data_IF_336544366275
#
_entry.id   IF_336544366275
#
_cell.length_a   1.000
_cell.length_b   1.000
_cell.length_c   1.000
_cell.angle_alpha   90.00
_cell.angle_beta   90.00
_cell.angle_gamma   90.00
#
_symmetry.space_group_name_H-M   'P 1'
#
loop_
_entity.id
_entity.type
_entity.pdbx_description
1 polymer ?
#
# COMPACT_ATOMS: atom_id res chain seq x y z
N UNK A 1 -23.37 19.49 0.36
CA UNK A 1 -24.79 18.34 -0.36
C UNK A 1 -23.91 17.05 -0.09
N UNK A 2 -24.37 16.11 -0.92
CA UNK A 2 -23.69 14.93 -1.30
C UNK A 2 -24.29 14.13 -2.29
N UNK A 3 -23.43 14.49 -3.66
CA UNK A 3 -24.17 14.49 -4.96
C UNK A 3 -24.03 13.06 -5.26
N UNK A 4 -23.78 11.68 -4.29
CA UNK A 4 -23.26 10.44 -4.66
C UNK A 4 -24.91 10.28 -3.50
N UNK A 5 -25.32 10.66 -3.00
CA UNK A 5 -26.80 10.13 -2.77
C UNK A 5 -27.95 10.69 -3.59
N UNK A 6 -27.92 11.90 -4.44
CA UNK A 6 -28.54 12.22 -5.21
C UNK A 6 -28.97 12.05 -6.45
N UNK A 7 -30.31 11.87 -7.26
CA UNK A 7 -30.75 10.89 -8.21
C UNK A 7 -29.20 12.16 -9.67
N UNK A 8 -29.04 11.52 -10.79
CA UNK A 8 -28.91 12.42 -11.51
C UNK A 8 -29.16 13.43 -11.80
N UNK A 9 -30.59 13.46 -12.32
CA UNK A 9 -31.20 14.91 -12.43
C UNK A 9 -31.32 15.67 -11.84
N UNK A 10 -31.47 15.46 -10.09
CA UNK A 10 -31.19 16.18 -9.37
C UNK A 10 -30.05 16.80 -9.41
N UNK A 11 -28.96 16.27 -9.66
CA UNK A 11 -27.46 17.03 -9.71
C UNK A 11 -27.46 18.01 -10.49
N UNK A 12 -28.16 17.69 -11.90
CA UNK A 12 -28.51 18.43 -12.74
C UNK A 12 -28.87 19.82 -13.41
N UNK A 13 -30.20 19.12 -12.06
CA UNK A 13 -31.14 20.63 -12.17
C UNK A 13 -30.56 21.13 -11.55
N UNK A 14 -29.91 21.19 -10.28
CA UNK A 14 -28.99 21.83 -8.94
C UNK A 14 -28.04 22.94 -10.04
N UNK A 15 -27.39 22.55 -10.51
CA UNK A 15 -26.05 22.91 -11.09
C UNK A 15 -26.61 23.63 -12.27
N UNK A 16 -27.73 23.39 -13.04
CA UNK A 16 -28.03 24.35 -14.06
C UNK A 16 -28.60 25.37 -13.68
N UNK A 17 -29.48 25.63 -12.15
CA UNK A 17 -29.74 26.40 -11.97
C UNK A 17 -28.88 27.62 -11.11
N UNK A 18 -27.26 26.89 -10.40
CA UNK A 18 -26.89 27.24 -9.70
C UNK A 18 -25.69 28.84 -10.85
N UNK A 19 -25.69 27.62 -12.62
CA UNK A 19 -25.07 28.09 -13.33
C UNK A 19 -25.54 29.70 -14.05
N UNK A 20 -27.19 29.26 -13.92
CA UNK A 20 -28.30 30.13 -14.54
C UNK A 20 -27.93 31.63 -13.49
N UNK A 21 -27.94 31.43 -12.17
CA UNK A 21 -27.75 32.36 -11.52
C UNK A 21 -25.93 33.16 -11.59
N UNK A 22 -25.35 32.80 -12.42
CA UNK A 22 -23.74 33.10 -12.82
C UNK A 22 -22.64 32.35 -11.91
N UNK A 23 -22.91 31.36 -11.15
CA UNK A 23 -22.13 30.74 -10.59
C UNK A 23 -21.03 29.91 -11.23
N UNK A 24 -19.73 29.90 -11.11
CA UNK A 24 -18.89 29.12 -11.50
C UNK A 24 -19.33 27.86 -11.22
N UNK A 25 -18.62 26.71 -12.24
CA UNK A 25 -18.58 25.31 -11.91
C UNK A 25 -17.65 24.88 -10.86
N UNK A 26 -16.57 25.48 -10.54
CA UNK A 26 -15.46 24.91 -9.69
C UNK A 26 -16.28 25.75 -8.36
N UNK A 27 -16.99 26.61 -8.11
CA UNK A 27 -17.61 26.88 -7.05
C UNK A 27 -18.48 26.22 -6.47
N UNK A 28 -19.79 25.60 -7.50
CA UNK A 28 -20.70 24.55 -7.53
C UNK A 28 -19.53 23.34 -6.69
N UNK A 29 -18.88 22.65 -7.73
CA UNK A 29 -18.18 21.62 -6.82
C UNK A 29 -17.39 21.46 -5.83
N UNK A 30 -17.04 22.61 -5.95
CA UNK A 30 -15.30 22.76 -4.43
C UNK A 30 -16.63 23.17 -2.82
N UNK A 31 -17.27 24.52 -3.29
CA UNK A 31 -18.49 24.30 -1.95
C UNK A 31 -19.61 23.42 -1.96
N UNK A 32 -20.33 23.92 -2.96
CA UNK A 32 -21.94 22.55 -2.10
C UNK A 32 -21.55 21.19 -2.35
N UNK A 33 -21.01 20.86 -3.18
CA UNK A 33 -20.44 19.24 -3.41
C UNK A 33 -19.09 18.62 -2.67
N UNK A 34 -18.39 19.77 -2.18
CA UNK A 34 -17.23 19.49 -1.35
C UNK A 34 -16.34 18.55 -2.40
N UNK A 35 -16.45 18.54 -3.62
CA UNK A 35 -15.43 17.72 -4.65
C UNK A 35 -14.08 18.42 -5.17
N UNK A 36 -13.11 18.01 -5.93
CA UNK A 36 -12.42 19.03 -6.61
C UNK A 36 -12.86 19.52 -8.03
N UNK A 37 -12.23 20.50 -8.75
CA UNK A 37 -13.00 20.62 -10.23
C UNK A 37 -12.94 19.08 -10.75
N UNK A 38 -13.90 19.31 -11.62
CA UNK A 38 -13.98 18.66 -12.79
C UNK A 38 -14.49 17.30 -12.64
N UNK A 39 -15.19 16.99 -11.32
CA UNK A 39 -15.28 15.48 -10.72
C UNK A 39 -16.76 15.73 -11.43
N UNK A 40 -17.31 16.35 -11.05
CA UNK A 40 -19.08 16.03 -11.30
C UNK A 40 -19.16 16.54 -13.04
N UNK A 41 -18.24 17.13 -13.70
CA UNK A 41 -18.36 17.29 -15.04
C UNK A 41 -17.57 15.99 -15.74
N UNK A 42 -16.75 15.50 -15.58
CA UNK A 42 -16.52 14.32 -15.45
C UNK A 42 -17.26 13.26 -15.46
N UNK A 43 -18.36 12.98 -14.36
CA UNK A 43 -19.35 12.24 -14.08
C UNK A 43 -20.32 12.46 -15.16
N UNK A 44 -20.94 13.34 -15.33
CA UNK A 44 -21.95 14.03 -16.02
C UNK A 44 -21.90 13.34 -17.43
N UNK A 45 -20.30 13.96 -18.46
CA UNK A 45 -20.16 13.67 -19.64
C UNK A 45 -20.18 12.26 -19.50
N UNK A 46 -19.72 11.02 -18.91
CA UNK A 46 -19.83 9.67 -19.11
C UNK A 46 -21.54 9.21 -18.95
N UNK A 47 -22.37 10.54 -18.31
CA UNK A 47 -23.80 10.02 -18.29
C UNK A 47 -24.19 10.36 -19.77
N UNK A 48 -24.04 11.20 -20.62
CA UNK A 48 -24.14 11.89 -21.84
C UNK A 48 -24.88 13.60 -21.72
N UNK A 49 -24.28 13.81 -21.11
CA UNK A 49 -24.22 15.21 -20.67
C UNK A 49 -22.93 15.86 -21.19
N UNK A 50 -23.12 17.59 -21.54
CA UNK A 50 -22.31 18.22 -21.87
C UNK A 50 -22.86 19.59 -21.39
N UNK A 51 -22.10 20.57 -21.35
CA UNK A 51 -22.10 21.90 -21.46
C UNK A 51 -21.85 22.66 -22.15
N UNK A 52 -22.99 23.48 -22.48
CA UNK A 52 -23.51 23.97 -23.45
C UNK A 52 -24.43 25.26 -23.31
N UNK A 53 -23.91 26.41 -23.47
CA UNK A 53 -24.88 27.94 -23.17
C UNK A 53 -24.42 27.72 -21.53
N UNK A 54 -23.39 27.10 -21.13
CA UNK A 54 -23.82 27.65 -19.38
C UNK A 54 -24.73 26.87 -18.83
N UNK A 55 -25.21 25.45 -19.15
CA UNK A 55 -26.04 24.43 -19.13
C UNK A 55 -25.70 23.15 -19.23
N UNK A 56 -26.12 22.41 -18.72
CA UNK A 56 -25.65 20.78 -18.85
C UNK A 56 -26.93 20.21 -19.89
N UNK A 57 -26.60 19.83 -20.90
CA UNK A 57 -27.86 19.63 -21.63
C UNK A 57 -27.23 17.73 -22.26
N UNK A 58 -28.29 16.78 -22.15
CA UNK A 58 -28.24 15.78 -22.42
C UNK A 58 -28.22 15.87 -24.56
N UNK A 59 -26.81 15.06 -24.90
CA UNK A 59 -26.42 14.88 -26.51
C UNK A 59 -26.39 13.52 -26.41
N UNK A 60 -27.50 13.14 -27.22
CA UNK A 60 -27.67 11.73 -27.74
C UNK A 60 -26.09 11.06 -28.89
N UNK A 61 -25.60 12.23 -29.32
CA UNK A 61 -24.81 12.26 -30.21
C UNK A 61 -23.58 11.70 -29.65
N UNK A 62 -23.30 12.26 -28.46
CA UNK A 62 -22.48 11.80 -27.08
C UNK A 62 -21.87 10.12 -26.83
N UNK A 63 -21.14 9.74 -28.21
CA UNK A 63 -21.13 8.24 -28.63
C UNK A 63 -19.87 7.84 -27.30
N UNK A 64 -20.91 7.67 -25.94
CA UNK A 64 -19.98 7.15 -25.12
C UNK A 64 -18.71 6.02 -25.11
N UNK A 65 -17.40 6.96 -25.23
CA UNK A 65 -16.10 5.48 -25.34
C UNK A 65 -16.34 4.62 -24.83
N UNK A 66 -16.77 4.78 -23.47
CA UNK A 66 -17.01 3.37 -21.96
C UNK A 66 -18.14 3.13 -22.30
N UNK A 67 -18.97 2.81 -23.66
CA UNK A 67 -19.76 2.02 -23.45
C UNK A 67 -19.35 0.72 -24.21
N UNK A 68 -18.45 1.47 -25.66
CA UNK A 68 -17.36 0.21 -26.18
C UNK A 68 -16.69 -0.77 -25.56
N UNK A 69 -16.34 -0.40 -24.41
CA UNK A 69 -14.88 -1.31 -23.31
C UNK A 69 -16.02 -2.32 -22.40
N UNK A 70 -17.35 -1.78 -22.54
CA UNK A 70 -17.95 -3.01 -21.53
C UNK A 70 -18.56 -3.90 -22.52
N UNK A 71 -19.23 -3.32 -23.99
CA UNK A 71 -19.54 -4.59 -24.39
C UNK A 71 -18.83 -5.64 -25.24
N UNK A 72 -17.32 -5.26 -25.55
CA UNK A 72 -16.36 -5.73 -25.88
C UNK A 72 -16.07 -7.20 -24.69
N UNK A 73 -16.48 -6.86 -23.57
CA UNK A 73 -16.06 -8.09 -22.75
C UNK A 73 -17.44 -9.18 -22.78
N UNK A 74 -17.94 -9.19 -23.83
CA UNK A 74 -19.00 -10.33 -23.36
C UNK A 74 -19.09 -11.10 -24.80
N UNK A 75 -18.27 -11.02 -25.58
CA UNK A 75 -17.99 -11.24 -26.95
C UNK A 75 -16.57 -12.26 -27.25
N UNK A 76 -17.08 -13.80 -26.54
CA UNK A 76 -16.04 -15.13 -26.89
C UNK A 76 -14.72 -14.03 -26.51
N UNK A 77 -14.23 -15.40 -25.89
CA UNK A 77 -12.84 -14.81 -25.36
C UNK A 77 -11.98 -15.11 -26.86
N UNK A 78 -11.11 -14.24 -26.69
CA UNK A 78 -10.48 -13.30 -27.47
C UNK A 78 -8.87 -14.28 -26.69
N UNK A 79 -8.29 -15.59 -27.11
CA UNK A 79 -7.13 -15.70 -26.89
C UNK A 79 -6.06 -14.17 -27.12
N UNK A 80 -5.02 -14.50 -26.44
CA UNK A 80 -4.04 -13.42 -26.99
C UNK A 80 -4.06 -11.90 -26.33
N UNK A 81 -4.56 -12.15 -25.20
CA UNK A 81 -3.88 -11.76 -23.84
C UNK A 81 -3.57 -12.58 -22.70
N UNK A 82 -2.05 -12.98 -22.41
CA UNK A 82 -1.98 -13.96 -21.07
C UNK A 82 -2.73 -13.12 -19.89
N UNK A 83 -4.03 -13.90 -19.95
CA UNK A 83 -4.23 -13.26 -18.04
C UNK A 83 -3.00 -14.21 -17.06
N UNK A 84 -2.53 -13.52 -16.34
CA UNK A 84 -1.88 -13.51 -15.81
C UNK A 84 -2.07 -14.93 -15.26
N UNK A 85 -2.05 -16.35 -15.46
CA UNK A 85 -2.58 -17.78 -14.51
C UNK A 85 -1.86 -17.19 -13.39
N UNK A 86 -2.51 -17.35 -12.14
CA UNK A 86 -2.23 -17.27 -10.73
C UNK A 86 -1.59 -18.56 -10.67
N UNK A 87 -0.27 -18.95 -10.42
CA UNK A 87 0.37 -20.65 -10.21
C UNK A 87 -0.11 -20.67 -9.06
N UNK A 88 -0.76 -21.94 -9.17
CA UNK A 88 -1.09 -22.25 -8.08
C UNK A 88 -0.84 -22.07 -6.68
N UNK A 89 0.86 -21.74 -6.68
CA UNK A 89 1.39 -20.82 -5.72
C UNK A 89 1.05 -20.00 -4.86
N UNK A 90 0.77 -19.07 -5.93
CA UNK A 90 -0.04 -17.62 -5.85
C UNK A 90 -1.47 -17.81 -4.92
N UNK A 91 -2.26 -19.12 -5.70
CA UNK A 91 -3.45 -19.56 -4.68
C UNK A 91 -3.37 -19.44 -3.33
N UNK A 92 -2.25 -20.74 -3.10
CA UNK A 92 -2.33 -21.00 -1.92
C UNK A 92 -1.87 -20.07 -1.07
N UNK A 93 -0.49 -19.04 -1.43
CA UNK A 93 -0.83 -17.83 -0.34
C UNK A 93 -1.73 -17.07 -0.07
N UNK A 94 -2.54 -17.03 -1.38
CA UNK A 94 -3.87 -15.86 -0.66
C UNK A 94 -4.65 -16.57 0.18
N UNK A 95 -5.08 -17.69 0.16
CA UNK A 95 -5.57 -19.00 0.46
C UNK A 95 -5.08 -19.11 2.47
N UNK A 96 -3.82 -19.23 2.82
CA UNK A 96 -2.98 -18.92 3.78
C UNK A 96 -3.42 -17.32 4.30
N UNK A 97 -3.26 -15.89 3.41
CA UNK A 97 -3.44 -14.77 4.34
C UNK A 97 -4.83 -14.80 4.46
N UNK A 98 -6.07 -15.16 4.22
CA UNK A 98 -7.40 -15.36 4.60
C UNK A 98 -7.50 -16.09 5.70
N UNK A 99 -6.86 -17.22 5.72
CA UNK A 99 -6.83 -17.96 7.32
C UNK A 99 -6.08 -17.84 8.20
N UNK A 100 -4.83 -16.43 7.90
CA UNK A 100 -4.54 -15.76 9.06
C UNK A 100 -5.30 -14.94 9.76
N UNK A 101 -6.10 -15.65 11.38
CA UNK A 101 -6.40 -15.49 11.96
C UNK A 101 -5.23 -13.35 12.58
N UNK A 102 -5.91 -12.94 12.62
CA UNK A 102 -5.83 -10.85 13.14
C UNK A 102 -5.48 -10.84 14.55
N UNK A 103 -6.25 -12.16 15.34
CA UNK A 103 -5.73 -12.15 16.92
C UNK A 103 -4.15 -13.33 17.11
N UNK A 104 -4.05 -14.04 16.54
CA UNK A 104 -2.91 -15.00 16.67
C UNK A 104 -1.57 -13.96 16.08
N UNK A 105 -1.95 -12.98 15.01
CA UNK A 105 -0.82 -12.08 14.34
C UNK A 105 -0.93 -11.10 15.60
N UNK A 106 -2.00 -10.23 16.09
CA UNK A 106 -1.80 -9.63 17.26
C UNK A 106 -1.26 -10.36 18.45
N UNK A 107 -1.35 -11.45 19.03
CA UNK A 107 -0.44 -11.86 19.56
C UNK A 107 0.87 -12.53 19.79
N UNK A 108 1.27 -12.55 18.52
CA UNK A 108 2.73 -12.50 18.28
C UNK A 108 3.25 -11.15 18.06
N UNK A 109 2.28 -10.24 17.59
CA UNK A 109 3.37 -8.67 17.77
C UNK A 109 3.35 -8.37 19.18
N UNK A 110 2.42 -7.91 20.07
CA UNK A 110 2.85 -8.08 21.17
C UNK A 110 4.09 -9.54 21.92
N UNK A 111 4.23 -10.18 21.40
CA UNK A 111 4.65 -10.95 22.19
C UNK A 111 6.26 -10.48 21.76
N UNK A 112 6.63 -10.10 20.53
CA UNK A 112 7.46 -9.55 19.64
C UNK A 112 7.70 -7.81 19.62
N UNK A 113 7.12 -7.41 20.11
CA UNK A 113 6.99 -5.85 20.08
C UNK A 113 6.60 -5.70 21.54
N UNK A 114 7.99 -5.61 22.65
CA UNK A 114 7.51 -4.75 23.87
C UNK A 114 8.18 -3.39 23.66
N UNK A 115 7.98 -2.36 23.52
CA UNK A 115 7.82 -1.57 23.36
C UNK A 115 9.52 -0.40 23.47
N UNK A 116 10.79 -1.38 24.13
CA UNK A 116 11.83 -1.10 24.26
C UNK A 116 12.77 -1.87 24.33
N UNK A 117 13.04 -2.60 22.74
CA UNK A 117 14.61 -3.25 22.87
C UNK A 117 14.56 -3.91 21.29
N UNK A 118 15.27 -3.29 20.61
CA UNK A 118 16.51 -3.58 19.75
C UNK A 118 15.30 -4.67 18.78
N UNK A 119 15.80 -4.49 17.24
CA UNK A 119 15.36 -5.43 15.97
C UNK A 119 16.31 -6.38 16.05
N UNK A 120 16.99 -7.60 16.42
CA UNK A 120 17.33 -8.61 15.93
C UNK A 120 17.04 -9.18 14.66
N UNK A 121 17.19 -8.42 13.50
CA UNK A 121 16.96 -9.39 12.36
C UNK A 121 18.45 -10.46 12.58
N UNK A 122 17.96 -11.53 12.84
CA UNK A 122 19.00 -13.13 12.59
C UNK A 122 18.03 -14.09 12.06
N UNK A 123 18.55 -14.10 10.84
CA UNK A 123 18.29 -15.13 10.21
C UNK A 123 19.30 -16.63 10.96
N UNK A 124 18.30 -17.75 11.52
CA UNK A 124 18.78 -18.43 12.15
C UNK A 124 18.43 -19.66 10.88
N UNK A 125 19.43 -20.52 10.25
CA UNK A 125 20.15 -21.73 10.77
C UNK A 125 21.23 -22.39 10.49
N UNK A 126 22.53 -22.41 11.44
CA UNK A 126 23.09 -23.45 11.35
C UNK A 126 22.70 -24.49 12.86
N UNK A 127 22.71 -25.69 12.78
CA UNK A 127 21.91 -26.20 14.45
C UNK A 127 22.81 -26.34 14.98
N UNK A 128 23.95 -25.50 15.09
CA UNK A 128 25.23 -25.60 16.52
C UNK A 128 25.39 -24.18 16.89
N UNK A 129 24.47 -23.47 15.99
CA UNK A 129 24.76 -21.52 16.50
C UNK A 129 23.27 -21.44 17.18
N UNK A 130 23.70 -20.53 18.44
CA UNK A 130 22.84 -19.99 19.18
C UNK A 130 23.20 -18.72 18.93
N UNK A 131 21.98 -17.72 18.66
CA UNK A 131 21.83 -16.17 19.21
C UNK A 131 21.33 -16.15 20.61
N UNK A 132 22.81 -14.94 20.60
CA UNK A 132 22.10 -14.29 22.08
C UNK A 132 23.39 -13.09 22.27
N UNK A 133 22.14 -12.07 23.40
CA UNK A 133 22.61 -11.04 23.19
C UNK A 133 23.19 -10.28 24.58
N UNK A 134 24.42 -9.40 24.38
CA UNK A 134 24.97 -9.40 25.19
C UNK A 134 25.62 -7.71 25.39
N UNK A 135 25.17 -6.83 26.85
CA UNK A 135 25.19 -5.73 26.96
C UNK A 135 26.87 -5.21 26.95
N UNK A 136 27.07 -4.61 26.22
CA UNK A 136 28.63 -4.48 25.82
C UNK A 136 28.93 -3.02 26.53
N UNK A 137 30.10 -2.46 26.70
CA UNK A 137 30.14 -0.70 26.98
C UNK A 137 30.15 0.37 25.49
N UNK A 138 30.21 1.13 25.69
CA UNK A 138 29.69 1.97 24.34
C UNK A 138 31.00 2.17 23.77
N UNK A 139 32.04 2.83 24.48
CA UNK A 139 33.45 3.38 24.13
C UNK A 139 34.14 1.94 23.44
N UNK A 140 34.09 0.58 24.22
CA UNK A 140 34.64 -0.78 23.96
C UNK A 140 34.10 -1.03 22.55
N UNK A 141 32.57 -0.74 22.50
CA UNK A 141 32.37 -1.31 21.27
C UNK A 141 32.54 -1.08 20.48
N UNK A 142 32.76 0.59 20.06
CA UNK A 142 33.27 1.72 18.96
C UNK A 142 34.77 1.49 18.75
N UNK A 143 35.32 0.88 19.50
CA UNK A 143 36.92 0.46 19.37
C UNK A 143 37.00 -0.55 18.63
N UNK A 144 36.22 -1.50 18.77
CA UNK A 144 36.57 -3.31 18.40
C UNK A 144 35.51 -2.76 16.79
N UNK A 145 34.40 -2.00 16.95
CA UNK A 145 33.71 -2.17 15.24
C UNK A 145 35.00 -0.88 14.56
N UNK A 146 36.04 -0.46 15.28
CA UNK A 146 36.19 0.27 14.02
C UNK A 146 38.04 -0.37 13.86
N UNK A 147 38.98 -1.60 14.85
CA UNK A 147 39.23 -2.39 14.26
C UNK A 147 38.95 -3.52 13.71
N UNK A 148 37.41 -4.29 13.67
CA UNK A 148 37.11 -5.02 12.68
C UNK A 148 36.83 -4.05 11.00
N UNK A 149 36.56 -2.98 11.05
CA UNK A 149 36.51 -2.37 9.87
C UNK A 149 37.74 -2.30 9.23
N UNK A 150 39.00 -2.13 10.01
CA UNK A 150 40.11 -2.22 9.38
C UNK A 150 41.18 -3.27 8.86
N UNK A 151 40.52 -4.56 9.24
CA UNK A 151 40.91 -5.50 9.16
C UNK A 151 40.32 -6.46 8.35
N UNK A 152 38.53 -6.15 8.05
CA UNK A 152 37.68 -6.72 7.12
C UNK A 152 36.89 -7.84 7.80
N UNK A 153 37.38 -7.89 9.31
CA UNK A 153 36.88 -8.74 9.93
C UNK A 153 35.39 -8.42 10.66
N UNK A 154 34.24 -9.81 10.56
CA UNK A 154 32.79 -10.05 11.10
C UNK A 154 33.26 -9.01 12.79
N UNK A 155 32.30 -9.01 13.10
CA UNK A 155 32.44 -8.49 14.52
C UNK A 155 32.10 -9.87 15.39
N UNK A 156 31.21 -10.74 15.01
CA UNK A 156 31.16 -12.15 15.92
C UNK A 156 32.18 -12.50 15.59
N UNK A 157 33.16 -12.55 14.56
CA UNK A 157 34.21 -13.63 15.11
C UNK A 157 35.36 -13.32 15.61
N UNK A 158 35.50 -11.68 16.00
CA UNK A 158 36.41 -11.22 17.03
C UNK A 158 35.75 -11.83 18.13
N UNK A 159 34.84 -11.58 18.40
CA UNK A 159 34.00 -12.05 19.89
C UNK A 159 34.06 -13.51 20.28
N UNK A 160 34.07 -14.42 19.14
CA UNK A 160 34.37 -15.69 19.21
C UNK A 160 35.65 -16.01 19.60
N UNK A 161 36.58 -15.36 18.89
CA UNK A 161 37.88 -15.53 19.33
C UNK A 161 38.04 -15.30 20.99
N UNK A 162 37.53 -14.25 20.98
CA UNK A 162 38.01 -13.94 22.38
C UNK A 162 37.28 -15.07 23.68
N UNK A 163 36.24 -15.30 23.57
CA UNK A 163 35.46 -16.32 24.13
C UNK A 163 36.41 -17.10 24.27
N UNK A 164 37.03 -17.71 23.14
CA UNK A 164 37.68 -18.95 22.94
C UNK A 164 38.98 -19.23 23.80
N UNK A 165 39.55 -18.02 23.65
CA UNK A 165 40.87 -17.48 24.16
C UNK A 165 40.79 -17.39 25.49
N UNK A 166 39.89 -17.16 25.96
CA UNK A 166 39.45 -16.75 27.60
C UNK A 166 38.96 -18.06 28.09
N UNK A 167 38.48 -18.84 27.74
CA UNK A 167 37.95 -20.58 27.82
C UNK A 167 39.53 -21.18 28.27
N UNK A 168 39.96 -21.41 26.93
CA UNK A 168 41.54 -21.71 27.02
C UNK A 168 42.19 -21.28 27.86
N UNK A 169 42.35 -19.91 28.20
CA UNK A 169 43.54 -19.39 28.96
C UNK A 169 42.98 -20.21 30.97
N UNK A 170 41.55 -20.31 30.64
CA UNK A 170 40.97 -20.65 32.28
C UNK A 170 40.54 -22.30 32.33
N UNK A 171 41.02 -23.06 31.33
CA UNK A 171 40.72 -24.19 31.32
C UNK A 171 41.99 -24.85 32.16
N UNK A 172 41.98 -25.37 33.55
CA UNK A 172 42.09 -26.07 34.34
C UNK A 172 42.11 -27.62 34.32
#
# INVERSE_FOLDING_TARGET
MNYESMSLIEVINYINLELSQGRTMKDIEERDFMVSKGVITKRLNRKGYKKIDNKFIFDENIKNTTKKTTKILQSKPSIDKPKKAFSNDELEKLERLLNLDIGILEKIIKEYTTKNTTVSSIKVTDETTKVTSIRINQELYAKIKKYAKGNKLQLVDIFSEMMIDYLEKHKN
#
